data_IF_281465962311
#
_entry.id   IF_281465962311
#
_cell.length_a   1.000
_cell.length_b   1.000
_cell.length_c   1.000
_cell.angle_alpha   90.00
_cell.angle_beta   90.00
_cell.angle_gamma   90.00
#
_symmetry.space_group_name_H-M   'P 1'
#
loop_
_entity.id
_entity.type
_entity.pdbx_description
1 polymer ?
#
# COMPACT_ATOMS: atom_id res chain seq x y z
N UNK A 1 18.23 -28.01 13.48
CA UNK A 1 19.01 -27.00 14.03
C UNK A 1 18.98 -25.86 14.06
N UNK A 2 18.66 -25.08 15.10
CA UNK A 2 17.74 -23.71 15.03
C UNK A 2 18.93 -22.50 14.79
N UNK A 3 18.83 -22.39 14.16
CA UNK A 3 19.56 -21.17 13.64
C UNK A 3 18.75 -19.77 13.18
N UNK A 4 19.37 -18.76 14.02
CA UNK A 4 19.05 -17.27 12.95
C UNK A 4 20.39 -16.88 12.51
N UNK A 5 20.50 -16.48 11.46
CA UNK A 5 21.92 -15.89 10.65
C UNK A 5 21.95 -14.88 10.04
N UNK A 6 22.52 -13.82 10.33
CA UNK A 6 22.40 -12.82 10.12
C UNK A 6 23.67 -12.11 9.29
N UNK A 7 23.63 -11.85 8.05
CA UNK A 7 24.36 -11.61 7.54
C UNK A 7 24.48 -10.03 6.97
N UNK A 8 25.25 -9.03 6.35
CA UNK A 8 25.22 -7.86 6.13
C UNK A 8 23.87 -7.22 5.34
N UNK A 9 23.46 -8.13 4.55
CA UNK A 9 22.11 -7.42 3.90
C UNK A 9 20.86 -8.64 3.75
N UNK A 10 21.21 -10.21 4.86
CA UNK A 10 19.87 -11.20 4.46
C UNK A 10 19.68 -11.89 6.04
N UNK A 11 18.62 -11.95 6.62
CA UNK A 11 18.55 -12.61 7.62
C UNK A 11 17.40 -14.32 7.20
N UNK A 12 18.33 -15.15 7.66
CA UNK A 12 17.65 -16.47 7.42
C UNK A 12 17.83 -17.00 8.97
N UNK A 13 16.26 -17.05 8.68
CA UNK A 13 15.65 -17.83 10.13
C UNK A 13 15.41 -19.39 9.03
N UNK A 14 15.46 -20.50 10.36
CA UNK A 14 15.96 -21.97 9.76
C UNK A 14 15.52 -22.57 11.40
N UNK A 15 14.45 -23.18 11.72
CA UNK A 15 14.23 -24.07 12.61
C UNK A 15 13.10 -25.28 12.63
N UNK A 16 13.46 -26.26 13.45
CA UNK A 16 12.07 -27.48 13.11
C UNK A 16 11.53 -27.44 14.22
N UNK A 17 10.10 -27.38 13.96
CA UNK A 17 8.91 -27.61 15.43
C UNK A 17 7.76 -28.35 15.11
N UNK A 18 8.39 -29.88 15.91
CA UNK A 18 7.05 -30.99 15.55
C UNK A 18 7.77 -31.26 14.26
N UNK A 19 6.94 -31.44 13.52
CA UNK A 19 6.70 -32.60 11.95
C UNK A 19 7.19 -30.82 11.14
N UNK A 20 7.51 -30.18 11.68
CA UNK A 20 7.47 -28.84 10.15
C UNK A 20 8.91 -28.26 10.36
N UNK A 21 9.80 -28.13 9.27
CA UNK A 21 10.77 -27.23 8.81
C UNK A 21 10.30 -26.09 8.99
N UNK A 22 10.40 -25.13 9.38
CA UNK A 22 10.28 -23.57 9.39
C UNK A 22 11.58 -23.10 8.49
N UNK A 23 10.95 -22.24 7.34
CA UNK A 23 12.55 -21.32 6.79
C UNK A 23 11.93 -20.09 6.41
N UNK A 24 12.59 -18.89 6.56
CA UNK A 24 12.37 -17.85 6.41
C UNK A 24 14.00 -17.26 5.64
N UNK A 25 14.05 -16.43 4.43
CA UNK A 25 14.80 -15.94 3.76
C UNK A 25 14.85 -14.63 3.75
N UNK A 26 14.88 -13.66 3.83
CA UNK A 26 14.30 -11.93 4.04
C UNK A 26 15.56 -11.22 4.04
N UNK A 27 15.75 -10.01 3.03
CA UNK A 27 16.22 -8.86 3.12
C UNK A 27 16.18 -7.61 4.06
N UNK A 28 16.96 -6.88 4.64
CA UNK A 28 16.80 -5.93 5.59
C UNK A 28 16.28 -5.05 5.21
N UNK A 29 15.60 -4.40 4.09
CA UNK A 29 14.62 -3.79 3.85
C UNK A 29 13.42 -4.59 3.69
N UNK A 30 13.35 -5.73 3.03
CA UNK A 30 11.97 -6.34 3.65
C UNK A 30 11.49 -7.37 5.36
N UNK A 31 12.52 -7.18 5.96
CA UNK A 31 12.23 -7.03 7.28
C UNK A 31 11.42 -5.63 7.82
N UNK A 32 12.17 -4.66 7.48
CA UNK A 32 11.47 -3.05 7.83
C UNK A 32 9.85 -3.29 7.45
N UNK A 33 9.49 -3.63 6.36
CA UNK A 33 8.36 -3.45 5.79
C UNK A 33 7.13 -4.31 6.30
N UNK A 34 8.34 -5.93 6.93
CA UNK A 34 7.24 -6.81 7.84
C UNK A 34 7.24 -5.91 9.67
N UNK A 35 8.06 -5.22 9.84
CA UNK A 35 7.73 -4.60 11.01
C UNK A 35 6.70 -3.51 10.89
N UNK A 36 6.83 -2.47 9.90
CA UNK A 36 5.98 -1.37 9.22
C UNK A 36 4.54 -1.79 9.88
N UNK A 37 4.06 -3.34 8.70
CA UNK A 37 2.93 -3.91 8.56
C UNK A 37 2.49 -4.51 9.98
N UNK A 38 3.33 -5.19 10.76
CA UNK A 38 2.87 -5.92 12.19
C UNK A 38 2.51 -4.11 13.14
N UNK A 39 3.13 -3.03 12.76
CA UNK A 39 2.50 -2.14 13.16
C UNK A 39 1.37 -1.66 13.32
N UNK A 40 1.26 -1.23 11.60
CA UNK A 40 -0.08 -1.24 11.17
C UNK A 40 -1.48 -1.69 12.05
N UNK A 41 -1.28 -3.39 11.88
CA UNK A 41 -2.12 -4.14 12.66
C UNK A 41 -2.24 -4.02 14.07
N UNK A 42 -1.20 -3.61 14.88
CA UNK A 42 -1.00 -3.05 16.31
C UNK A 42 -1.75 -1.86 16.90
N UNK A 43 -1.33 -0.68 15.78
CA UNK A 43 -1.49 0.60 15.74
C UNK A 43 -2.13 0.93 14.75
N UNK A 44 -3.09 0.86 13.92
CA UNK A 44 -3.43 1.47 12.75
C UNK A 44 -3.81 3.29 12.78
N UNK A 45 -2.88 3.46 11.78
CA UNK A 45 -3.19 4.80 11.60
C UNK A 45 -4.56 4.91 10.88
N UNK A 46 -5.65 5.79 11.83
CA UNK A 46 -6.79 5.50 11.37
C UNK A 46 -7.08 6.30 10.49
N UNK A 47 -7.40 6.10 8.64
CA UNK A 47 -7.68 6.23 7.99
C UNK A 47 -8.95 5.68 6.96
N UNK A 48 -9.53 6.07 6.39
CA UNK A 48 -10.95 5.41 5.56
C UNK A 48 -10.29 4.01 5.49
N UNK A 49 -11.01 2.86 5.79
CA UNK A 49 -10.62 1.38 5.80
C UNK A 49 -10.00 1.03 4.16
N UNK A 50 -10.79 1.44 3.02
CA UNK A 50 -9.90 1.67 1.75
C UNK A 50 -8.63 2.24 1.61
N UNK A 51 -8.08 2.81 2.12
CA UNK A 51 -6.97 3.92 1.80
C UNK A 51 -6.27 2.78 2.97
N UNK A 52 -6.35 3.01 4.12
CA UNK A 52 -5.48 1.85 4.85
C UNK A 52 -5.16 0.79 3.58
N UNK A 53 -6.26 0.25 3.48
CA UNK A 53 -5.88 -1.49 2.43
C UNK A 53 -5.29 -0.96 0.83
N UNK A 54 -5.56 0.30 0.76
CA UNK A 54 -4.93 0.54 -0.57
C UNK A 54 -3.04 0.10 -0.26
N UNK A 55 -2.53 0.73 1.11
CA UNK A 55 -1.58 0.85 1.28
C UNK A 55 -1.07 -0.30 2.10
N UNK A 56 -1.56 -0.80 2.57
CA UNK A 56 -1.56 -2.34 3.16
C UNK A 56 -0.73 -3.41 1.80
N UNK A 57 -1.94 -3.14 0.74
CA UNK A 57 -1.74 -4.05 -0.58
C UNK A 57 -0.17 -3.63 -0.86
N UNK A 58 -0.07 -2.22 -1.50
CA UNK A 58 1.62 -2.06 -1.51
C UNK A 58 2.63 -2.25 -0.91
N UNK A 59 2.41 -2.37 0.58
CA UNK A 59 3.17 -2.84 1.63
C UNK A 59 3.37 -4.43 1.67
N UNK A 60 2.35 -5.16 1.34
CA UNK A 60 2.86 -6.39 1.03
C UNK A 60 2.96 -7.19 -0.56
N UNK A 61 2.89 -6.64 -1.35
CA UNK A 61 3.54 -6.49 -2.65
C UNK A 61 5.00 -6.40 -2.35
N UNK A 62 5.49 -5.04 -1.97
CA UNK A 62 6.82 -4.90 -1.85
C UNK A 62 7.34 -6.12 -0.81
N UNK A 63 7.01 -6.47 0.41
CA UNK A 63 7.55 -7.50 0.91
C UNK A 63 7.46 -8.84 0.50
N UNK A 64 6.49 -9.33 -0.57
CA UNK A 64 6.66 -10.44 -1.10
C UNK A 64 7.90 -10.51 -1.96
N UNK A 65 8.14 -9.13 -2.51
CA UNK A 65 9.69 -8.94 -3.26
C UNK A 65 10.90 -8.82 -2.73
N UNK A 66 10.97 -8.90 -1.66
CA UNK A 66 11.84 -8.98 -0.69
C UNK A 66 12.26 -10.07 0.10
N UNK A 67 10.89 -11.68 -0.10
CA UNK A 67 11.17 -12.55 0.83
C UNK A 67 11.52 -13.79 -0.22
N UNK A 68 12.95 -14.42 -0.19
CA UNK A 68 13.46 -15.09 -1.58
C UNK A 68 13.47 -16.48 -1.29
N UNK A 69 12.81 -16.76 0.29
CA UNK A 69 12.09 -18.41 0.85
C UNK A 69 11.22 -18.11 1.69
N UNK A 70 10.52 -19.21 1.66
CA UNK A 70 9.38 -19.38 2.57
C UNK A 70 8.91 -20.49 3.00
N UNK A 71 8.96 -21.31 3.89
CA UNK A 71 8.59 -22.93 4.89
C UNK A 71 7.54 -22.27 5.87
N UNK A 72 6.55 -22.93 5.77
CA UNK A 72 6.05 -23.16 7.05
C UNK A 72 4.86 -24.50 6.80
N UNK A 73 3.95 -24.53 7.84
CA UNK A 73 2.86 -25.71 7.89
C UNK A 73 2.19 -25.83 7.05
N UNK A 74 1.93 -24.89 6.54
CA UNK A 74 0.90 -24.55 5.63
C UNK A 74 1.42 -25.47 3.89
N UNK A 75 2.84 -25.61 3.84
CA UNK A 75 3.83 -26.30 2.94
C UNK A 75 4.28 -25.10 1.90
N UNK A 76 3.92 -23.87 2.02
CA UNK A 76 3.99 -22.99 1.02
C UNK A 76 5.81 -22.40 0.92
N UNK A 77 5.93 -22.18 -0.56
CA UNK A 77 7.10 -21.77 -0.71
C UNK A 77 7.29 -20.15 -0.68
N UNK A 78 6.49 -19.86 -0.66
CA UNK A 78 5.93 -18.02 -0.79
C UNK A 78 4.56 -17.43 -0.20
N UNK A 79 5.11 -16.26 -0.07
CA UNK A 79 3.87 -15.70 0.09
C UNK A 79 2.43 -16.00 -0.64
N UNK A 80 1.27 -15.78 -0.48
CA UNK A 80 0.73 -16.03 -1.55
C UNK A 80 -0.22 -14.51 -2.06
N UNK A 81 -0.99 -14.44 -3.16
CA UNK A 81 -1.51 -13.37 -4.05
C UNK A 81 -2.61 -12.96 -3.32
N UNK A 82 -2.39 -11.50 -2.62
CA UNK A 82 -4.05 -10.82 -2.48
C UNK A 82 -5.05 -10.12 -3.56
N UNK A 83 -5.75 -10.10 -3.44
CA UNK A 83 -6.96 -9.04 -4.37
C UNK A 83 -6.31 -8.32 -5.37
N UNK A 84 -6.72 -8.20 -6.32
CA UNK A 84 -6.40 -7.12 -7.56
C UNK A 84 -7.20 -5.88 -7.03
N UNK A 85 -7.54 -5.09 -6.17
CA UNK A 85 -7.60 -3.97 -5.33
C UNK A 85 -6.42 -2.77 -5.25
N UNK A 86 -7.46 -1.58 -5.40
CA UNK A 86 -6.06 -0.31 -5.74
C UNK A 86 -4.61 -1.00 -4.48
N UNK A 87 -3.57 -0.75 -5.52
CA UNK A 87 -2.19 -0.16 -4.74
C UNK A 87 -2.36 1.27 -4.62
N UNK A 88 -2.03 1.94 -3.09
CA UNK A 88 -1.71 3.13 -3.50
C UNK A 88 0.02 3.29 -2.96
N UNK A 89 0.45 4.24 -3.55
CA UNK A 89 2.01 4.85 -3.69
C UNK A 89 2.30 5.45 -2.14
N UNK A 90 3.23 4.52 -1.22
CA UNK A 90 3.36 4.88 0.19
C UNK A 90 4.97 5.61 0.58
N UNK A 91 5.64 5.89 -0.18
CA UNK A 91 6.68 6.10 0.24
C UNK A 91 6.24 8.09 0.77
N UNK A 92 5.60 8.80 0.03
CA UNK A 92 5.44 10.38 0.46
C UNK A 92 3.81 10.37 0.08
N UNK A 93 2.93 11.05 0.56
CA UNK A 93 1.55 11.22 0.15
C UNK A 93 1.60 13.14 -0.19
N UNK A 94 1.35 13.51 -0.98
CA UNK A 94 0.92 15.32 -0.80
C UNK A 94 -0.43 15.40 -1.05
N UNK A 95 -1.11 16.00 -0.10
CA UNK A 95 -2.30 16.45 0.29
C UNK A 95 -2.30 18.03 -0.04
N UNK A 96 -3.30 17.80 -1.71
CA UNK A 96 -3.67 18.81 -2.38
C UNK A 96 -5.15 19.64 -1.81
N UNK A 97 -4.89 20.41 -0.77
CA UNK A 97 -6.37 21.13 -0.51
C UNK A 97 -6.99 21.80 -1.15
N UNK A 98 -8.40 21.58 -1.40
CA UNK A 98 -9.34 22.53 -2.41
C UNK A 98 -8.59 22.76 -3.72
N UNK A 99 -8.43 21.50 -4.11
CA UNK A 99 -8.30 21.95 -5.71
C UNK A 99 -9.34 22.28 -6.56
N UNK A 100 -8.89 23.04 -7.51
CA UNK A 100 -10.13 22.98 -8.81
C UNK A 100 -10.61 21.59 -8.99
N UNK A 101 -12.18 21.73 -9.21
CA UNK A 101 -12.40 20.60 -9.60
C UNK A 101 -14.13 20.85 -10.33
N UNK A 102 -14.13 19.76 -11.31
CA UNK A 102 -15.89 19.95 -11.75
C UNK A 102 -16.74 18.48 -11.59
N UNK A 103 -17.54 18.75 -11.54
CA UNK A 103 -18.48 17.62 -11.52
C UNK A 103 -19.76 17.86 -12.78
N UNK A 104 -19.58 16.53 -13.57
CA UNK A 104 -20.28 16.45 -14.87
C UNK A 104 -20.41 15.17 -14.91
N UNK A 105 -21.14 14.80 -16.17
CA UNK A 105 -21.77 13.76 -16.37
C UNK A 105 -21.64 12.51 -15.49
N UNK A 106 -22.04 12.73 -14.11
CA UNK A 106 -21.52 11.81 -13.00
C UNK A 106 -20.09 11.36 -12.87
N UNK A 107 -19.20 12.33 -13.09
CA UNK A 107 -17.53 12.34 -12.88
C UNK A 107 -17.53 13.63 -11.96
N UNK A 108 -16.22 13.10 -11.28
CA UNK A 108 -15.45 14.38 -10.56
C UNK A 108 -14.23 14.48 -11.80
N UNK A 109 -13.62 15.66 -12.18
CA UNK A 109 -13.05 16.50 -12.73
C UNK A 109 -12.04 17.04 -12.13
N UNK A 110 -10.98 16.22 -11.53
CA UNK A 110 -9.54 17.48 -11.19
C UNK A 110 -8.95 18.28 -12.33
N UNK A 111 -9.06 19.43 -12.12
CA UNK A 111 -9.21 20.61 -13.46
C UNK A 111 -7.14 20.92 -12.64
N UNK A 112 -6.82 21.30 -11.28
CA UNK A 112 -5.85 21.22 -10.62
C UNK A 112 -4.68 20.30 -10.06
N UNK A 113 -4.16 19.46 -11.08
CA UNK A 113 -3.41 18.19 -10.94
C UNK A 113 -1.71 18.80 -10.25
N UNK A 114 -1.47 18.41 -9.51
CA UNK A 114 -0.32 18.27 -8.65
C UNK A 114 0.68 17.49 -9.37
N UNK A 115 1.62 18.15 -10.24
CA UNK A 115 2.57 17.05 -11.09
C UNK A 115 3.51 16.49 -9.44
N UNK A 116 3.66 15.83 -9.82
CA UNK A 116 5.15 15.33 -9.51
C UNK A 116 6.03 15.16 -10.51
N UNK A 117 7.12 15.85 -10.03
CA UNK A 117 8.90 15.65 -10.96
C UNK A 117 9.07 14.24 -10.97
N UNK A 118 9.08 13.88 -12.32
CA UNK A 118 9.49 12.46 -13.34
C UNK A 118 10.66 11.44 -11.90
N UNK A 119 11.50 12.68 -11.29
CA UNK A 119 12.64 11.76 -10.12
C UNK A 119 12.00 10.93 -9.19
N UNK A 120 11.03 11.63 -9.39
CA UNK A 120 10.06 10.86 -7.18
C UNK A 120 8.84 10.15 -7.68
N UNK A 121 8.22 10.39 -9.37
CA UNK A 121 7.35 9.40 -9.43
C UNK A 121 6.93 7.94 -9.35
N UNK A 122 7.86 7.59 -8.93
CA UNK A 122 7.89 6.06 -8.77
C UNK A 122 7.25 5.19 -7.06
N UNK A 123 7.44 6.21 -6.38
CA UNK A 123 7.20 6.01 -4.73
C UNK A 123 6.19 7.19 -4.34
N UNK A 124 5.99 8.23 -5.48
CA UNK A 124 5.01 9.43 -4.27
C UNK A 124 3.90 9.29 -4.89
N UNK A 125 2.65 9.67 -4.03
CA UNK A 125 1.52 9.77 -4.58
C UNK A 125 0.71 11.02 -4.14
N UNK A 126 -0.15 11.39 -4.85
CA UNK A 126 -0.60 12.52 -4.62
C UNK A 126 -2.35 12.15 -3.82
N UNK A 127 -3.12 12.85 -3.22
CA UNK A 127 -4.18 12.98 -2.32
C UNK A 127 -4.65 13.94 -2.56
N UNK A 128 -6.43 14.42 -3.05
CA UNK A 128 -7.26 15.17 -3.74
C UNK A 128 -8.13 15.62 -2.30
N UNK A 129 -7.81 17.09 -1.48
CA UNK A 129 -9.33 17.16 -0.59
C UNK A 129 -10.02 17.63 -1.50
N UNK A 130 -11.71 16.92 -1.66
CA UNK A 130 -12.59 17.74 -2.57
C UNK A 130 -14.04 17.63 -1.46
N UNK A 131 -14.41 18.62 -1.58
CA UNK A 131 -15.98 18.59 -0.15
C UNK A 131 -17.22 18.70 -1.39
N UNK A 132 -17.88 17.30 -1.60
CA UNK A 132 -18.81 17.19 -2.05
C UNK A 132 -20.24 17.23 -1.37
N UNK A 133 -21.23 18.18 -1.19
CA UNK A 133 -22.16 18.40 -0.89
C UNK A 133 -22.15 18.68 0.58
N UNK A 134 -21.22 19.43 1.20
CA UNK A 134 -20.60 19.71 2.46
C UNK A 134 -19.94 18.11 3.25
N UNK A 135 -19.51 16.62 2.70
CA UNK A 135 -18.58 16.10 2.80
C UNK A 135 -17.31 16.05 2.17
N UNK A 136 -16.72 15.72 3.32
CA UNK A 136 -15.29 15.88 2.21
C UNK A 136 -14.55 14.09 1.91
N UNK A 137 -13.81 13.85 1.06
CA UNK A 137 -13.64 13.12 1.01
C UNK A 137 -12.03 13.20 0.07
N UNK A 138 -10.85 11.99 0.61
CA UNK A 138 -9.84 12.19 0.30
C UNK A 138 -9.52 11.54 -1.34
N UNK A 139 -9.32 11.27 -2.23
CA UNK A 139 -9.25 11.00 -3.49
C UNK A 139 -7.85 10.83 -4.11
N UNK A 140 -7.32 9.33 -3.86
CA UNK A 140 -6.08 9.01 -4.17
C UNK A 140 -6.20 9.79 -5.65
N UNK A 141 -5.05 10.04 -6.43
CA UNK A 141 -4.96 10.20 -7.86
C UNK A 141 -4.60 9.10 -8.57
N UNK A 142 -4.17 7.79 -7.87
CA UNK A 142 -4.35 6.21 -8.34
C UNK A 142 -5.70 5.98 -8.94
N UNK A 143 -6.85 6.72 -8.40
CA UNK A 143 -8.41 6.35 -8.90
C UNK A 143 -8.95 7.21 -9.82
N UNK A 144 -7.74 8.04 -10.09
CA UNK A 144 -8.12 9.13 -11.03
C UNK A 144 -7.67 8.23 -12.69
N UNK A 145 -8.80 8.21 -13.89
CA UNK A 145 -8.38 8.23 -15.26
C UNK A 145 -7.06 9.04 -15.85
N UNK A 146 -7.01 8.49 -16.81
CA UNK A 146 -5.96 9.38 -18.00
C UNK A 146 -6.15 10.92 -18.16
N UNK A 147 -7.39 11.14 -17.90
CA UNK A 147 -8.48 12.49 -17.85
C UNK A 147 -8.81 12.98 -16.58
N UNK A 148 -7.89 12.53 -15.62
CA UNK A 148 -8.10 13.08 -14.38
C UNK A 148 -9.42 12.96 -13.65
N UNK A 149 -10.51 11.99 -13.99
CA UNK A 149 -11.56 11.76 -13.91
C UNK A 149 -11.53 10.49 -12.96
N UNK A 150 -12.64 10.55 -12.15
CA UNK A 150 -13.45 9.68 -11.17
C UNK A 150 -14.87 9.40 -11.10
N UNK A 151 -15.55 8.44 -11.56
CA UNK A 151 -16.89 8.21 -11.45
C UNK A 151 -17.27 8.65 -9.98
N UNK A 152 -18.42 9.50 -9.48
CA UNK A 152 -18.80 10.09 -8.43
C UNK A 152 -19.23 8.51 -7.35
N UNK A 153 -19.74 7.57 -7.76
CA UNK A 153 -20.06 6.41 -7.09
C UNK A 153 -18.57 5.95 -6.08
N UNK A 154 -17.79 5.76 -7.35
CA UNK A 154 -16.21 5.50 -6.39
C UNK A 154 -15.89 6.39 -5.46
N UNK A 155 -16.13 7.70 -5.85
CA UNK A 155 -15.79 8.46 -4.49
C UNK A 155 -16.28 8.25 -2.97
N UNK A 156 -17.74 7.96 -2.71
CA UNK A 156 -17.71 7.47 -1.79
C UNK A 156 -17.36 6.61 -1.02
N UNK A 157 -16.82 5.66 -1.50
CA UNK A 157 -15.88 4.43 -0.69
C UNK A 157 -14.44 5.32 0.02
N UNK A 158 -14.32 6.77 -0.25
CA UNK A 158 -13.29 7.71 0.20
C UNK A 158 -13.36 8.48 0.93
N UNK A 159 -14.72 9.16 2.16
CA UNK A 159 -14.99 9.88 2.95
C UNK A 159 -14.02 9.78 3.96
N UNK A 160 -13.68 10.84 4.55
CA UNK A 160 -12.88 11.13 5.46
C UNK A 160 -13.64 12.02 6.87
#
# INVERSE_FOLDING_TARGET
>A
MNAITINDNVINVSYSFGNTNYELEINKPGLELLYTLVLDFIDPVVLNEKYSAGLRRTLYDNLKGHIHKLSDEFGHTGLENISSGLRLKRIVRYQVTNPTYEIRDNHLIINSIYELNDSYSSGYGVDYLVTIAGQKYMIPHEILDSDNKVNLKAIYEWNV
#
